data_IF_285950938786
#
_entry.id   IF_285950938786
#
_cell.length_a   1.000
_cell.length_b   1.000
_cell.length_c   1.000
_cell.angle_alpha   90.00
_cell.angle_beta   90.00
_cell.angle_gamma   90.00
#
_symmetry.space_group_name_H-M   'P 1'
#
loop_
_entity.id
_entity.type
_entity.pdbx_description
1 polymer ?
#
# COMPACT_ATOMS: atom_id res chain seq x y z
N UNK A 1 46.93 3.43 -21.70
CA UNK A 1 45.52 3.81 -22.24
C UNK A 1 44.83 2.75 -21.91
N UNK A 2 45.01 1.19 -21.55
CA UNK A 2 44.35 0.09 -21.04
C UNK A 2 43.52 -0.01 -19.65
N UNK A 3 44.85 0.72 -18.83
CA UNK A 3 44.34 1.02 -17.63
C UNK A 3 43.37 2.19 -17.35
N UNK A 4 42.82 3.35 -17.94
CA UNK A 4 42.02 4.33 -18.04
C UNK A 4 40.53 3.50 -18.82
N UNK A 5 40.72 2.47 -19.67
CA UNK A 5 39.58 1.78 -20.22
C UNK A 5 38.77 0.81 -18.97
N UNK A 6 39.80 -0.01 -18.24
CA UNK A 6 39.77 -0.86 -17.17
C UNK A 6 38.81 0.23 -15.95
N UNK A 7 39.03 1.23 -15.42
CA UNK A 7 38.62 1.81 -14.44
C UNK A 7 37.27 2.52 -14.82
N UNK A 8 36.96 2.78 -16.19
CA UNK A 8 36.05 3.67 -16.44
C UNK A 8 34.76 2.46 -16.72
N UNK A 9 35.22 1.57 -17.05
CA UNK A 9 34.06 -0.49 -16.82
C UNK A 9 33.75 -0.82 -15.78
N UNK A 10 34.61 -0.55 -14.97
CA UNK A 10 34.32 -0.93 -13.29
C UNK A 10 33.54 0.13 -12.56
N UNK A 11 33.69 2.01 -12.72
CA UNK A 11 33.34 2.49 -12.44
C UNK A 11 31.64 3.08 -13.18
N UNK A 12 31.00 2.30 -14.26
CA UNK A 12 30.20 1.81 -14.79
C UNK A 12 29.19 0.63 -14.51
N UNK A 13 29.96 -0.42 -13.72
CA UNK A 13 29.76 -1.32 -13.52
C UNK A 13 29.07 -0.91 -11.96
N UNK A 14 30.18 -0.33 -11.15
CA UNK A 14 29.28 0.18 -10.11
C UNK A 14 28.28 1.07 -9.88
N UNK A 15 28.19 1.81 -10.54
CA UNK A 15 27.11 2.40 -11.11
C UNK A 15 25.62 1.93 -11.47
N UNK A 16 25.66 0.88 -12.47
CA UNK A 16 24.89 0.03 -12.40
C UNK A 16 24.32 -0.57 -10.88
N UNK A 17 24.90 -1.29 -10.31
CA UNK A 17 24.64 -1.90 -9.23
C UNK A 17 23.85 -1.22 -8.38
N UNK A 18 24.31 0.13 -8.28
CA UNK A 18 23.46 1.23 -7.27
C UNK A 18 22.11 1.81 -7.66
N UNK A 19 21.93 1.24 -9.32
CA UNK A 19 21.06 2.02 -9.90
C UNK A 19 19.85 0.72 -9.36
N UNK A 20 20.48 -0.50 -9.58
CA UNK A 20 19.33 -1.32 -9.61
C UNK A 20 19.14 -1.82 -7.93
N UNK A 21 20.32 -1.61 -7.09
CA UNK A 21 19.70 -1.56 -5.74
C UNK A 21 18.90 -0.64 -5.07
N UNK A 22 18.41 0.41 -6.00
CA UNK A 22 16.86 1.49 -5.18
C UNK A 22 15.59 0.70 -6.39
N UNK A 23 15.84 -0.56 -5.95
CA UNK A 23 14.34 -1.42 -7.24
C UNK A 23 13.38 -0.81 -6.44
N UNK A 24 12.29 -0.34 -7.10
CA UNK A 24 11.18 -0.30 -6.79
C UNK A 24 10.37 -1.49 -5.55
N UNK A 25 10.49 -0.70 -4.70
CA UNK A 25 9.69 -1.52 -3.64
C UNK A 25 8.06 -1.24 -4.37
N UNK A 26 7.53 -2.61 -5.07
CA UNK A 26 6.29 -2.58 -5.03
C UNK A 26 5.28 -2.87 -3.77
N UNK A 27 4.88 -1.52 -4.10
CA UNK A 27 3.47 -1.49 -2.72
C UNK A 27 3.28 -3.24 -2.85
N UNK A 28 3.24 -4.07 -2.25
CA UNK A 28 2.20 -4.92 -2.09
C UNK A 28 0.49 -4.70 -2.36
N UNK A 29 0.27 -5.15 -3.16
CA UNK A 29 -1.50 -4.53 -3.14
C UNK A 29 -1.56 -5.69 -2.02
N UNK A 30 -2.25 -5.03 -1.54
CA UNK A 30 -3.47 -6.24 -0.52
C UNK A 30 -4.29 -7.51 -0.91
N UNK A 31 -4.57 -8.26 -1.27
CA UNK A 31 -5.85 -8.99 -1.96
C UNK A 31 -6.38 -8.79 -0.67
N UNK A 32 -7.02 -8.39 0.22
CA UNK A 32 -8.31 -7.91 1.00
C UNK A 32 -8.06 -7.55 1.99
N UNK A 33 -8.99 -6.41 2.54
CA UNK A 33 -9.30 -5.67 3.49
C UNK A 33 -10.32 -5.49 4.39
N UNK A 34 -10.42 -6.01 5.70
CA UNK A 34 -11.78 -6.05 6.48
C UNK A 34 -11.72 -5.14 7.27
N UNK A 35 -12.94 -3.89 6.85
CA UNK A 35 -13.23 -2.83 7.52
C UNK A 35 -13.71 -3.01 8.86
N UNK A 36 -13.06 -2.42 10.09
CA UNK A 36 -14.23 -2.65 11.13
C UNK A 36 -14.81 -1.45 11.57
N UNK A 37 -16.04 -1.07 11.60
CA UNK A 37 -16.45 0.29 11.51
C UNK A 37 -16.89 0.82 13.11
N UNK A 38 -16.68 1.66 13.44
CA UNK A 38 -17.01 2.29 14.87
C UNK A 38 -18.36 3.25 15.21
N UNK A 39 -19.02 2.53 14.50
CA UNK A 39 -20.51 3.29 14.07
C UNK A 39 -21.29 2.62 13.61
N UNK A 40 -22.74 3.04 13.74
CA UNK A 40 -23.58 2.54 12.92
C UNK A 40 -23.68 2.79 11.65
N UNK A 41 -24.73 1.51 11.03
CA UNK A 41 -24.50 1.76 9.93
C UNK A 41 -25.20 2.87 8.78
N UNK A 42 -24.86 3.34 8.06
CA UNK A 42 -25.44 5.05 7.45
C UNK A 42 -25.02 6.01 8.13
N UNK A 43 -23.85 5.99 9.45
CA UNK A 43 -23.53 7.06 9.69
C UNK A 43 -22.05 7.34 9.13
N UNK A 44 -21.36 8.76 9.20
CA UNK A 44 -20.26 9.11 8.80
C UNK A 44 -18.48 8.66 8.41
N UNK A 45 -18.59 7.43 10.03
CA UNK A 45 -17.29 6.26 9.97
C UNK A 45 -17.92 5.03 9.01
N UNK A 46 -19.27 4.98 8.91
CA UNK A 46 -19.56 4.09 8.05
C UNK A 46 -19.48 4.48 6.28
N UNK A 47 -19.59 5.37 5.36
CA UNK A 47 -19.16 5.94 4.23
C UNK A 47 -18.08 5.93 4.61
N UNK A 48 -17.36 6.66 5.45
CA UNK A 48 -15.69 6.69 4.99
C UNK A 48 -15.40 5.45 5.01
N UNK A 49 -15.62 4.15 5.75
CA UNK A 49 -14.79 3.14 5.01
C UNK A 49 -15.43 2.66 4.42
N UNK A 50 -16.75 2.54 3.87
CA UNK A 50 -17.48 2.21 2.88
C UNK A 50 -16.48 2.96 1.20
N UNK A 51 -16.64 4.17 1.60
CA UNK A 51 -15.98 4.99 0.23
C UNK A 51 -14.53 4.63 -0.03
N UNK A 52 -14.03 4.49 1.25
CA UNK A 52 -12.30 4.37 1.07
C UNK A 52 -12.41 2.76 0.56
N UNK A 53 -12.77 1.77 0.62
CA UNK A 53 -12.84 0.53 0.41
C UNK A 53 -13.34 0.33 -1.40
N UNK A 54 -14.33 1.36 -1.74
CA UNK A 54 -14.80 1.53 -3.07
C UNK A 54 -13.43 1.65 -3.46
N UNK A 55 -12.76 2.66 -3.26
CA UNK A 55 -11.54 3.53 -4.25
C UNK A 55 -10.65 2.96 -4.30
N UNK A 56 -10.24 1.85 -3.10
CA UNK A 56 -9.17 1.28 -3.20
C UNK A 56 -9.38 -0.29 -4.52
N UNK A 57 -10.65 -0.83 -4.39
CA UNK A 57 -11.02 -1.85 -4.76
C UNK A 57 -11.05 -1.46 -7.03
N UNK A 58 -11.64 0.01 -6.89
CA UNK A 58 -11.71 0.57 -8.22
C UNK A 58 -10.01 0.74 -8.60
N UNK A 59 -9.29 1.01 -7.94
CA UNK A 59 -8.02 1.34 -8.14
C UNK A 59 -7.03 0.24 -8.34
N UNK A 60 -7.48 -0.93 -8.28
CA UNK A 60 -6.93 -2.40 -8.40
C UNK A 60 -5.93 -2.18 -7.27
N UNK A 61 -6.11 -1.72 -6.43
CA UNK A 61 -4.96 -1.81 -4.90
C UNK A 61 -5.37 -2.88 -4.07
N UNK A 62 -7.09 -3.59 -4.03
CA UNK A 62 -7.52 -4.38 -3.25
C UNK A 62 -8.25 -5.20 -4.17
N UNK A 63 -8.07 -6.42 -4.11
CA UNK A 63 -9.29 -7.48 -5.38
C UNK A 63 -10.62 -7.45 -4.36
N UNK A 64 -10.74 -7.56 -3.06
CA UNK A 64 -11.99 -7.48 -2.16
C UNK A 64 -12.05 -6.46 -0.99
N UNK A 65 -12.68 -5.84 -0.75
CA UNK A 65 -13.29 -5.42 0.71
C UNK A 65 -14.04 -5.59 1.52
N UNK A 66 -14.70 -6.22 2.70
CA UNK A 66 -15.09 -6.20 3.88
C UNK A 66 -15.21 -5.74 5.26
N UNK A 67 -16.68 -5.72 5.69
CA UNK A 67 -17.45 -4.37 6.27
C UNK A 67 -18.17 -4.65 7.25
N UNK A 68 -17.71 -4.70 8.82
CA UNK A 68 -18.66 -4.54 9.84
C UNK A 68 -18.78 -3.87 10.81
N UNK A 69 -20.10 -3.06 10.72
CA UNK A 69 -20.46 -1.93 11.89
C UNK A 69 -20.38 -2.70 13.08
N UNK A 70 -19.77 -2.29 14.50
CA UNK A 70 -19.43 -2.78 16.09
C UNK A 70 -19.38 -0.86 16.02
N UNK A 71 -20.91 -0.59 16.65
CA UNK A 71 -21.46 0.38 17.11
C UNK A 71 -21.26 0.47 19.01
N UNK A 72 -20.82 1.20 19.67
CA UNK A 72 -20.99 1.57 21.22
C UNK A 72 -19.62 1.68 21.15
N UNK A 73 -20.25 2.08 22.85
CA UNK A 73 -18.75 2.97 23.61
C UNK A 73 -17.87 3.61 23.27
N UNK A 74 -18.76 4.82 22.08
CA UNK A 74 -18.38 5.86 21.50
C UNK A 74 -17.39 5.64 20.47
N UNK A 75 -17.24 4.37 20.18
CA UNK A 75 -16.29 3.27 18.71
C UNK A 75 -15.40 2.49 19.73
N UNK A 76 -15.27 2.80 21.14
CA UNK A 76 -14.63 2.00 22.05
C UNK A 76 -14.83 0.67 21.60
N UNK A 77 -15.93 0.04 21.42
CA UNK A 77 -16.05 -1.13 20.98
C UNK A 77 -15.42 -2.23 19.38
N UNK A 78 -15.02 -1.04 18.92
CA UNK A 78 -14.39 -1.63 17.53
C UNK A 78 -13.07 -1.47 17.97
N UNK A 79 -12.23 -1.41 19.15
CA UNK A 79 -10.38 -1.36 19.48
C UNK A 79 -10.31 -1.93 20.60
#
# INVERSE_FOLDING_TARGET
>A
MLKKLISKQTALAAALVVATSFGATSAQAADSVHFLIPGGAGGGWDGTARGTGEALTKSGLLDSASYENMSGGGGGKAI
#
